data_IF_392274292123
#
_entry.id   IF_392274292123
#
_cell.length_a   1.000
_cell.length_b   1.000
_cell.length_c   1.000
_cell.angle_alpha   90.00
_cell.angle_beta   90.00
_cell.angle_gamma   90.00
#
_symmetry.space_group_name_H-M   'P 1'
#
loop_
_entity.id
_entity.type
_entity.pdbx_description
1 polymer ?
#
# COMPACT_ATOMS: atom_id res chain seq x y z
N UNK A 1 28.65 9.64 -2.64
CA UNK A 1 28.09 9.28 -1.31
C UNK A 1 26.19 9.61 -1.61
N UNK A 2 25.89 8.70 -1.81
CA UNK A 2 24.26 8.83 -1.60
C UNK A 2 23.60 7.45 -1.28
N UNK A 3 22.94 7.29 0.21
CA UNK A 3 22.80 5.86 0.63
C UNK A 3 21.40 5.63 0.04
N UNK A 4 22.08 4.63 -0.88
CA UNK A 4 20.97 3.73 -1.92
C UNK A 4 20.96 2.46 -0.38
N UNK A 5 19.40 2.40 0.15
CA UNK A 5 18.98 1.37 1.06
C UNK A 5 18.54 0.20 0.32
N UNK A 6 19.21 -0.72 -0.45
CA UNK A 6 19.37 -1.99 -0.79
C UNK A 6 19.13 -2.88 0.44
N UNK A 7 17.44 -3.77 0.35
CA UNK A 7 17.35 -4.13 2.00
C UNK A 7 17.91 -5.57 1.12
N UNK A 8 18.50 -6.35 1.39
CA UNK A 8 18.86 -7.40 1.12
C UNK A 8 18.62 -8.85 1.95
N UNK A 9 17.70 -9.18 1.28
CA UNK A 9 17.24 -10.55 1.22
C UNK A 9 18.03 -11.22 2.45
N UNK A 10 18.63 -11.45 3.22
CA UNK A 10 19.38 -12.67 3.70
C UNK A 10 19.53 -12.22 5.44
N UNK A 11 18.52 -13.12 6.34
CA UNK A 11 18.61 -13.34 7.69
C UNK A 11 17.94 -12.65 8.30
N UNK A 12 16.47 -13.51 8.74
CA UNK A 12 15.46 -13.19 9.73
C UNK A 12 16.00 -13.47 10.86
N UNK A 13 16.37 -12.78 11.55
CA UNK A 13 16.37 -12.33 13.27
C UNK A 13 15.39 -12.45 14.44
N UNK A 14 15.12 -12.51 15.07
CA UNK A 14 14.45 -12.62 16.44
C UNK A 14 13.66 -11.51 16.37
N UNK A 15 14.26 -10.14 15.59
CA UNK A 15 13.48 -9.18 16.10
C UNK A 15 12.31 -8.75 15.46
N UNK A 16 12.29 -9.74 14.55
CA UNK A 16 10.60 -9.79 13.68
C UNK A 16 9.44 -10.55 14.36
N UNK A 17 9.70 -11.16 15.44
CA UNK A 17 8.81 -12.07 16.07
C UNK A 17 8.64 -10.88 17.07
N UNK A 18 9.16 -10.06 17.84
CA UNK A 18 9.01 -9.17 18.80
C UNK A 18 8.16 -7.76 17.91
N UNK A 19 8.40 -7.52 16.49
CA UNK A 19 7.69 -6.63 16.24
C UNK A 19 6.68 -7.06 15.45
N UNK A 20 6.36 -8.04 15.13
CA UNK A 20 5.24 -8.69 15.07
C UNK A 20 4.11 -8.80 16.18
N UNK A 21 4.48 -8.77 17.40
CA UNK A 21 3.71 -8.98 18.36
C UNK A 21 3.24 -7.90 18.84
N UNK A 22 4.26 -6.75 18.48
CA UNK A 22 3.88 -4.88 18.89
C UNK A 22 2.76 -4.84 17.96
N UNK A 23 3.02 -5.62 16.59
CA UNK A 23 2.11 -4.73 15.91
C UNK A 23 0.50 -5.20 15.97
N UNK A 24 0.55 -6.80 16.15
CA UNK A 24 -0.59 -7.42 17.04
C UNK A 24 -1.21 -6.57 17.89
N UNK A 25 -0.43 -6.32 19.20
CA UNK A 25 -0.95 -5.63 19.82
C UNK A 25 -1.55 -4.31 19.97
N UNK A 26 -0.92 -3.53 18.83
CA UNK A 26 -1.01 -2.04 18.28
C UNK A 26 -2.34 -2.07 17.36
N UNK A 27 -2.52 -3.18 17.17
CA UNK A 27 -3.89 -3.12 16.05
C UNK A 27 -4.97 -3.94 17.01
N UNK A 28 -4.80 -4.24 17.90
CA UNK A 28 -5.58 -4.54 18.97
C UNK A 28 -6.32 -3.37 19.93
N UNK A 29 -5.25 -2.54 20.11
CA UNK A 29 -5.58 -1.60 21.13
C UNK A 29 -6.69 -0.18 19.90
N UNK A 30 -5.77 -0.19 18.84
CA UNK A 30 -6.66 0.80 17.69
C UNK A 30 -7.65 0.66 17.57
N UNK A 31 -8.59 -0.69 16.97
CA UNK A 31 -9.85 -1.74 16.57
C UNK A 31 -10.56 -1.03 18.36
N UNK A 32 -9.64 -1.22 19.50
CA UNK A 32 -9.95 -0.81 20.88
C UNK A 32 -10.60 1.13 21.01
N UNK A 33 -9.97 1.57 20.38
CA UNK A 33 -9.71 3.15 20.62
C UNK A 33 -10.87 3.85 19.10
N UNK A 34 -12.04 2.67 18.55
CA UNK A 34 -12.57 2.78 17.55
C UNK A 34 -12.25 4.19 15.90
N UNK A 35 -10.63 3.28 15.73
CA UNK A 35 -10.08 3.46 14.68
C UNK A 35 -10.00 2.76 13.72
N UNK A 36 -10.36 2.29 12.42
CA UNK A 36 -11.17 1.72 11.27
C UNK A 36 -10.01 2.00 10.07
N UNK A 37 -8.86 1.26 9.31
CA UNK A 37 -8.60 1.65 7.90
C UNK A 37 -9.18 1.07 7.53
N UNK A 38 -10.17 1.55 5.86
CA UNK A 38 -10.59 0.77 4.83
C UNK A 38 -9.60 0.63 3.71
N UNK A 39 -9.54 -0.20 2.60
CA UNK A 39 -8.68 0.26 1.60
C UNK A 39 -9.14 -0.99 0.44
N UNK A 40 -9.24 0.20 -0.74
CA UNK A 40 -9.65 -0.24 -1.91
C UNK A 40 -9.04 0.15 -3.47
N UNK A 41 -8.82 -0.96 -4.32
CA UNK A 41 -9.03 -0.02 -6.01
C UNK A 41 -9.93 0.94 -6.38
N UNK A 42 -9.35 1.81 -7.19
CA UNK A 42 -10.50 2.58 -8.19
C UNK A 42 -11.79 1.43 -8.63
N UNK A 43 -11.12 0.69 -9.29
CA UNK A 43 -12.18 -0.54 -9.41
C UNK A 43 -13.04 -1.00 -8.89
N UNK A 44 -12.65 -1.25 -7.42
CA UNK A 44 -13.64 -1.84 -6.33
C UNK A 44 -14.73 -0.77 -5.96
N UNK A 45 -14.63 0.44 -6.07
CA UNK A 45 -15.46 1.99 -5.82
C UNK A 45 -16.49 1.81 -6.79
N UNK A 46 -16.34 1.49 -7.95
CA UNK A 46 -16.81 1.89 -9.53
C UNK A 46 -17.92 1.11 -9.31
N UNK A 47 -17.98 -0.46 -8.64
CA UNK A 47 -18.79 -1.70 -8.93
C UNK A 47 -19.66 -1.29 -7.87
N UNK A 48 -19.61 -0.74 -6.65
CA UNK A 48 -20.45 -0.63 -5.61
C UNK A 48 -22.02 0.13 -6.27
N UNK A 49 -22.47 -0.13 -4.95
CA UNK A 49 -23.52 0.65 -5.36
C UNK A 49 -23.95 2.13 -5.08
N UNK A 50 -25.17 2.97 -6.06
CA UNK A 50 -24.85 4.05 -6.46
C UNK A 50 -24.97 4.99 -5.03
N UNK A 51 -25.07 5.11 -3.93
CA UNK A 51 -25.24 5.59 -2.64
C UNK A 51 -23.68 5.77 -1.89
N UNK A 52 -23.31 4.39 -2.14
CA UNK A 52 -21.95 4.57 -1.62
C UNK A 52 -20.84 5.16 -2.42
N UNK A 53 -20.92 5.38 -3.74
CA UNK A 53 -20.01 5.81 -4.91
C UNK A 53 -20.31 7.35 -4.22
N UNK A 54 -21.43 7.68 -4.15
CA UNK A 54 -21.44 9.20 -3.86
C UNK A 54 -20.93 9.30 -2.71
N UNK A 55 -20.57 8.78 -1.84
CA UNK A 55 -20.51 8.86 -0.25
C UNK A 55 -19.11 9.02 -0.56
N UNK A 56 -17.94 8.02 -1.25
CA UNK A 56 -16.37 8.06 -1.49
C UNK A 56 -16.06 8.73 -2.26
N UNK A 57 -17.13 9.48 -3.17
CA UNK A 57 -16.83 10.37 -4.08
C UNK A 57 -16.70 11.62 -3.20
N UNK A 58 -17.43 11.86 -2.46
CA UNK A 58 -17.49 13.20 -1.02
C UNK A 58 -16.21 12.90 -0.33
N UNK A 59 -15.98 12.56 0.14
CA UNK A 59 -15.22 12.06 1.09
C UNK A 59 -13.42 11.97 0.55
N UNK A 60 -13.01 11.39 -0.52
CA UNK A 60 -11.88 11.01 -1.68
C UNK A 60 -11.58 12.64 -1.87
N UNK A 61 -12.59 13.70 -2.72
CA UNK A 61 -12.74 14.79 -2.90
C UNK A 61 -12.18 16.19 -1.97
N UNK A 62 -12.77 15.59 -0.37
CA UNK A 62 -12.71 16.58 0.33
C UNK A 62 -11.20 16.40 1.35
N UNK A 63 -10.72 14.97 1.38
CA UNK A 63 -9.06 14.67 1.85
C UNK A 63 -8.02 15.14 0.68
N UNK A 64 -8.33 14.93 -0.77
CA UNK A 64 -7.65 15.22 -1.36
C UNK A 64 -7.19 16.77 -1.85
N UNK A 65 -8.54 17.55 -1.50
CA UNK A 65 -8.18 19.00 -1.45
C UNK A 65 -7.61 19.79 -0.55
N UNK A 66 -7.89 19.23 0.75
CA UNK A 66 -6.94 18.76 2.01
C UNK A 66 -5.42 18.73 2.24
N UNK A 67 -5.55 17.73 1.21
CA UNK A 67 -4.13 17.07 0.98
C UNK A 67 -3.22 18.49 0.33
N UNK A 68 -3.75 18.47 -0.87
CA UNK A 68 -3.20 19.55 -1.97
C UNK A 68 -2.92 20.99 -1.09
N UNK A 69 -3.87 21.42 -0.33
CA UNK A 69 -3.58 22.59 0.15
C UNK A 69 -2.39 22.96 1.61
N UNK A 70 -2.76 21.70 2.13
CA UNK A 70 -1.21 21.21 3.18
C UNK A 70 0.09 21.03 1.97
N UNK A 71 -0.42 20.68 1.07
CA UNK A 71 1.05 20.51 0.54
C UNK A 71 1.29 21.87 -0.77
N UNK A 72 0.30 22.57 -0.71
CA UNK A 72 0.51 24.03 -1.41
C UNK A 72 0.46 23.58 -2.56
N UNK A 73 -0.29 22.78 -3.60
CA UNK A 73 -0.42 22.29 -4.83
C UNK A 73 -1.95 23.45 -5.06
N UNK A 74 -1.11 23.23 -6.61
CA UNK A 74 -1.95 24.17 -7.54
C UNK A 74 -3.61 23.55 -7.46
N UNK A 75 -3.67 22.24 -7.73
CA UNK A 75 -4.95 20.96 -7.99
C UNK A 75 -4.74 20.30 -6.94
N UNK A 76 -5.64 19.28 -6.61
CA UNK A 76 -5.61 18.18 -5.91
C UNK A 76 -5.01 17.26 -6.99
N UNK A 77 -4.09 15.90 -6.17
CA UNK A 77 -3.52 14.98 -7.42
C UNK A 77 -4.07 13.86 -6.89
N UNK A 78 -5.35 14.01 -6.04
CA UNK A 78 -6.06 12.85 -5.33
C UNK A 78 -7.69 13.11 -5.50
N UNK A 79 -8.28 12.57 -6.49
CA UNK A 79 -9.80 12.92 -6.70
C UNK A 79 -10.76 11.42 -6.93
N UNK A 80 -11.56 11.42 -6.49
CA UNK A 80 -12.20 10.17 -6.99
C UNK A 80 -12.45 9.75 -8.59
N UNK A 81 -12.75 10.73 -9.30
CA UNK A 81 -12.13 10.12 -10.85
C UNK A 81 -10.69 10.38 -11.15
N UNK A 82 -9.70 10.62 -10.54
CA UNK A 82 -8.66 10.16 -10.97
C UNK A 82 -8.46 8.76 -10.38
N UNK A 83 -8.90 8.71 -9.30
CA UNK A 83 -8.47 7.35 -8.67
C UNK A 83 -9.47 6.12 -9.75
N UNK A 84 -10.57 6.27 -9.69
CA UNK A 84 -11.65 5.47 -10.59
C UNK A 84 -10.40 5.41 -11.99
N UNK A 85 -10.18 6.36 -12.79
CA UNK A 85 -9.23 5.86 -13.50
C UNK A 85 -8.29 5.13 -13.69
N UNK A 86 -7.60 5.56 -13.00
CA UNK A 86 -6.33 4.52 -12.25
C UNK A 86 -6.63 2.82 -11.76
N UNK A 87 -8.18 2.42 -11.86
CA UNK A 87 -9.05 1.66 -11.41
C UNK A 87 -8.32 0.38 -10.78
N UNK A 88 -7.23 0.07 -11.58
CA UNK A 88 -6.03 -1.68 -10.94
C UNK A 88 -4.74 -1.13 -10.63
N UNK A 89 -4.41 0.24 -10.69
CA UNK A 89 -3.14 0.51 -10.61
C UNK A 89 -2.99 1.16 -9.51
N UNK A 90 -3.57 1.98 -9.05
CA UNK A 90 -3.53 3.15 -7.97
C UNK A 90 -4.67 2.31 -7.08
N UNK A 91 -3.96 2.19 -5.67
CA UNK A 91 -4.76 1.97 -4.03
C UNK A 91 -4.60 3.06 -3.21
N UNK A 92 -5.96 2.93 -2.65
CA UNK A 92 -6.30 4.14 -1.64
C UNK A 92 -6.58 2.99 -0.23
N UNK A 93 -5.99 3.97 0.50
CA UNK A 93 -5.73 3.81 2.20
C UNK A 93 -6.78 4.75 2.72
N UNK A 94 -8.14 4.65 3.68
CA UNK A 94 -8.43 5.49 4.26
C UNK A 94 -8.64 5.18 5.57
N UNK A 95 -8.27 6.44 6.15
CA UNK A 95 -8.57 5.86 8.08
C UNK A 95 -9.89 6.90 8.90
N UNK A 96 -10.17 6.08 9.67
CA UNK A 96 -11.33 6.55 9.99
C UNK A 96 -11.33 6.91 11.40
N UNK A 97 -12.11 7.26 12.34
CA UNK A 97 -12.15 7.43 13.65
C UNK A 97 -13.76 7.60 13.67
N UNK A 98 -14.08 6.59 14.70
CA UNK A 98 -15.65 6.78 15.39
C UNK A 98 -15.68 8.00 16.45
N UNK A 99 -16.48 8.54 15.47
CA UNK A 99 -17.83 9.74 16.21
C UNK A 99 -18.99 9.30 16.56
N UNK A 100 -19.80 9.82 17.71
CA UNK A 100 -20.59 8.97 18.47
C UNK A 100 -20.98 7.74 17.75
N UNK A 101 -22.08 7.61 16.10
CA UNK A 101 -22.53 6.47 16.11
C UNK A 101 -21.66 5.68 14.31
N UNK A 102 -21.01 7.44 14.07
CA UNK A 102 -20.44 7.26 12.85
C UNK A 102 -19.23 7.14 12.99
N UNK A 103 -18.40 7.40 11.70
CA UNK A 103 -17.26 7.10 11.21
C UNK A 103 -16.84 8.26 10.79
N UNK A 104 -15.93 9.07 11.17
CA UNK A 104 -15.21 10.15 10.44
C UNK A 104 -14.26 9.90 9.15
N UNK A 105 -13.77 10.42 8.01
CA UNK A 105 -12.39 10.19 7.56
C UNK A 105 -11.61 10.92 7.79
N UNK A 106 -10.49 10.41 8.73
CA UNK A 106 -8.96 11.49 9.20
C UNK A 106 -7.96 11.36 8.55
N UNK A 107 -7.51 10.58 7.32
CA UNK A 107 -6.19 10.83 6.30
C UNK A 107 -7.11 10.14 5.30
N UNK A 108 -5.33 9.93 4.42
CA UNK A 108 -5.79 9.31 3.27
C UNK A 108 -4.18 8.93 3.07
N UNK A 109 -3.79 7.58 2.32
CA UNK A 109 -2.94 7.10 1.82
C UNK A 109 -3.12 7.00 0.64
N UNK A 110 -2.31 7.17 -0.54
CA UNK A 110 -2.18 6.74 -2.05
C UNK A 110 -0.84 5.89 -2.25
N UNK A 111 -1.52 4.69 -2.64
CA UNK A 111 -0.08 4.04 -3.70
C UNK A 111 -0.66 3.63 -5.31
N UNK A 112 0.53 3.23 -5.80
CA UNK A 112 0.64 2.97 -7.05
C UNK A 112 2.08 2.86 -7.62
N UNK A 113 1.92 1.30 -8.43
CA UNK A 113 3.28 1.31 -9.42
C UNK A 113 3.16 2.24 -10.58
N UNK A 114 4.72 2.72 -10.55
CA UNK A 114 5.18 3.36 -11.59
C UNK A 114 6.24 3.14 -12.25
N UNK A 115 6.21 2.81 -13.50
CA UNK A 115 7.34 2.85 -14.48
C UNK A 115 8.42 4.53 -13.96
N UNK A 116 9.85 4.23 -14.08
CA UNK A 116 10.72 4.83 -13.52
C UNK A 116 11.60 4.45 -14.57
N UNK A 117 12.42 5.80 -15.21
CA UNK A 117 13.50 5.37 -16.24
C UNK A 117 14.86 6.01 -15.07
N UNK A 118 15.55 4.97 -15.19
CA UNK A 118 16.60 5.07 -14.39
C UNK A 118 18.11 5.09 -15.25
N UNK A 119 18.85 6.44 -15.20
CA UNK A 119 20.27 6.35 -16.19
C UNK A 119 21.30 5.66 -15.14
N UNK A 120 21.59 4.52 -15.47
CA UNK A 120 23.23 4.18 -14.59
C UNK A 120 23.84 4.98 -14.86
N UNK A 121 25.20 4.41 -14.18
CA UNK A 121 26.69 5.43 -14.22
C UNK A 121 27.43 4.99 -15.33
N UNK A 122 26.63 4.01 -16.55
CA UNK A 122 27.21 4.12 -17.89
C UNK A 122 26.38 4.35 -18.47
N UNK A 123 25.65 5.47 -18.14
CA UNK A 123 24.96 5.87 -19.20
C UNK A 123 23.20 5.35 -20.27
N UNK A 124 23.21 4.05 -19.69
CA UNK A 124 22.48 2.83 -20.21
C UNK A 124 21.17 3.85 -18.84
N UNK A 125 19.80 3.57 -19.93
CA UNK A 125 18.72 3.56 -19.18
C UNK A 125 17.82 2.21 -18.82
N UNK A 126 17.39 2.42 -17.52
CA UNK A 126 17.26 0.67 -17.19
C UNK A 126 15.63 1.41 -16.85
N UNK A 127 14.65 0.51 -17.22
CA UNK A 127 13.24 0.53 -16.95
C UNK A 127 12.62 0.03 -15.68
N UNK A 128 12.53 0.66 -14.24
CA UNK A 128 12.18 -0.03 -13.19
C UNK A 128 10.69 0.04 -12.79
N UNK A 129 10.55 -0.89 -11.81
CA UNK A 129 8.59 -0.83 -11.50
C UNK A 129 8.85 -0.48 -9.70
N UNK A 130 8.84 0.24 -9.42
CA UNK A 130 8.64 0.59 -7.49
C UNK A 130 7.21 0.85 -7.60
N UNK A 131 6.86 0.61 -6.72
CA UNK A 131 5.60 0.92 -5.16
C UNK A 131 5.76 1.97 -5.14
N UNK A 132 5.17 3.11 -5.40
CA UNK A 132 5.10 4.19 -4.90
C UNK A 132 3.90 4.72 -3.87
N UNK A 133 4.44 5.81 -3.03
CA UNK A 133 3.71 6.79 -2.39
C UNK A 133 3.39 7.80 -2.91
N UNK A 134 2.08 7.77 -3.49
CA UNK A 134 1.62 9.20 -4.36
C UNK A 134 1.31 9.65 -3.88
N UNK A 135 0.32 9.84 -2.40
CA UNK A 135 -0.31 11.10 -1.79
C UNK A 135 -0.49 10.17 -0.67
N UNK A 136 0.05 11.44 0.14
CA UNK A 136 -0.09 11.45 2.01
C UNK A 136 -0.81 12.25 2.80
N UNK A 137 -2.11 12.06 3.40
CA UNK A 137 -2.50 12.99 4.48
C UNK A 137 -3.37 12.61 5.41
N UNK A 138 -2.99 13.41 6.34
CA UNK A 138 -3.70 13.40 7.71
C UNK A 138 -4.46 14.70 8.45
N UNK A 139 -5.75 14.38 8.52
CA UNK A 139 -6.43 15.87 9.10
C UNK A 139 -5.42 16.45 10.15
N UNK A 140 -5.54 17.94 10.35
CA UNK A 140 -4.17 18.68 11.31
C UNK A 140 -4.58 18.57 12.92
N UNK A 141 -5.56 18.30 12.98
CA UNK A 141 -6.59 18.11 14.52
C UNK A 141 -5.63 16.69 14.83
N UNK A 142 -5.34 15.94 14.21
CA UNK A 142 -5.09 14.08 14.55
C UNK A 142 -3.95 14.15 14.24
N UNK A 143 -3.00 14.77 13.48
CA UNK A 143 -1.21 14.43 13.64
C UNK A 143 -0.80 14.33 14.65
N UNK A 144 0.56 13.78 14.63
CA UNK A 144 1.20 13.39 15.57
C UNK A 144 0.44 12.26 16.87
N UNK A 145 -0.31 11.94 16.69
CA UNK A 145 -1.36 11.04 17.43
C UNK A 145 -1.19 9.71 17.03
N UNK A 146 -0.34 9.55 15.92
CA UNK A 146 -0.23 7.74 15.43
C UNK A 146 -0.73 6.75 14.41
N UNK A 147 -1.75 8.27 13.59
CA UNK A 147 -3.04 8.09 12.46
C UNK A 147 -2.17 7.54 11.10
N UNK A 148 -1.13 8.47 10.93
CA UNK A 148 0.22 8.48 9.54
C UNK A 148 0.63 7.02 9.58
N UNK A 149 1.24 6.54 11.02
CA UNK A 149 2.20 5.39 11.27
C UNK A 149 1.04 4.15 10.82
N UNK A 150 -0.38 3.99 11.46
CA UNK A 150 -1.08 3.16 11.09
C UNK A 150 -1.37 2.92 9.73
N UNK A 151 -1.51 4.31 8.95
CA UNK A 151 -1.98 4.47 7.27
C UNK A 151 -0.85 3.62 6.76
N UNK A 152 0.54 4.01 7.21
CA UNK A 152 1.85 3.27 6.43
C UNK A 152 2.14 1.72 6.75
N UNK A 153 2.27 1.45 8.13
CA UNK A 153 1.92 -0.29 8.86
C UNK A 153 0.84 -0.54 7.92
N UNK A 154 -0.70 -0.17 7.54
CA UNK A 154 -1.33 -0.95 7.30
C UNK A 154 -1.51 -1.08 5.83
N UNK A 155 -0.27 -0.06 5.07
CA UNK A 155 -0.05 -0.55 3.74
C UNK A 155 1.08 -1.66 3.44
N UNK A 156 2.39 -1.07 4.32
CA UNK A 156 3.09 -2.43 4.11
C UNK A 156 2.76 -3.66 4.28
N UNK A 157 1.63 -4.15 5.37
CA UNK A 157 1.38 -5.42 5.96
C UNK A 157 -0.08 -5.99 4.80
N UNK A 158 -0.48 -5.09 3.99
CA UNK A 158 -1.25 -5.24 3.03
C UNK A 158 -0.72 -5.46 1.32
N UNK A 159 0.77 -4.91 1.30
CA UNK A 159 1.27 -5.00 0.27
C UNK A 159 2.69 -5.78 0.07
N UNK A 160 3.16 -5.76 0.88
CA UNK A 160 4.42 -6.53 1.26
C UNK A 160 4.12 -7.70 1.39
N UNK A 161 3.40 -7.94 2.30
CA UNK A 161 3.05 -9.34 2.72
C UNK A 161 2.68 -10.18 1.42
N UNK A 162 2.16 -9.26 0.60
CA UNK A 162 1.43 -10.01 -0.49
C UNK A 162 2.51 -10.21 -1.79
N UNK A 163 3.54 -9.49 -1.61
CA UNK A 163 5.06 -9.46 -2.94
C UNK A 163 5.68 -11.00 -1.97
N UNK A 164 5.37 -10.60 -0.99
CA UNK A 164 6.21 -12.36 -0.33
C UNK A 164 5.23 -13.45 -0.67
N UNK A 165 4.14 -13.48 -0.51
CA UNK A 165 3.71 -14.90 -0.67
C UNK A 165 3.37 -15.15 -2.32
N UNK A 166 3.00 -13.96 -2.95
CA UNK A 166 3.44 -14.10 -4.66
C UNK A 166 4.78 -14.80 -5.08
N UNK A 167 5.30 -14.10 -4.41
CA UNK A 167 7.13 -14.59 -4.50
C UNK A 167 7.60 -16.25 -3.90
N UNK A 168 6.34 -16.24 -3.07
CA UNK A 168 6.64 -18.08 -2.52
C UNK A 168 5.57 -18.62 -3.37
N UNK A 169 4.31 -18.23 -4.36
CA UNK A 169 4.14 -18.89 -5.19
C UNK A 169 4.44 -19.24 -6.63
N UNK A 170 5.32 -18.59 -6.81
CA UNK A 170 5.95 -18.31 -7.94
C UNK A 170 7.82 -18.89 -7.97
N UNK A 171 7.76 -19.27 -6.56
CA UNK A 171 9.50 -19.94 -6.53
C UNK A 171 8.42 -21.46 -6.22
N UNK A 172 7.19 -21.90 -5.45
CA UNK A 172 7.16 -23.45 -5.31
C UNK A 172 6.60 -23.50 -7.12
N UNK A 173 6.00 -22.72 -8.50
CA UNK A 173 5.83 -23.29 -9.21
C UNK A 173 6.97 -23.25 -10.07
N UNK A 174 7.94 -22.82 -9.91
CA UNK A 174 9.59 -22.84 -10.64
C UNK A 174 9.71 -24.25 -10.01
N UNK A 175 10.15 -24.23 -8.77
CA UNK A 175 10.04 -25.75 -8.09
C UNK A 175 9.77 -27.08 -8.58
N UNK A 176 8.19 -26.57 -8.74
CA UNK A 176 7.72 -27.97 -9.46
C UNK A 176 7.95 -28.43 -10.61
N UNK A 177 8.15 -27.50 -11.33
CA UNK A 177 9.06 -27.39 -12.77
C UNK A 177 10.33 -27.75 -13.16
N UNK A 178 11.23 -27.68 -11.56
CA UNK A 178 12.45 -28.09 -11.63
C UNK A 178 12.42 -29.88 -11.08
N UNK A 179 11.39 -30.44 -10.36
CA UNK A 179 10.85 -31.15 -9.93
C UNK A 179 10.41 -32.51 -11.02
N UNK A 180 10.02 -31.96 -11.82
CA UNK A 180 9.26 -32.83 -12.82
C UNK A 180 10.76 -33.15 -14.24
N UNK A 181 11.63 -32.01 -14.47
CA UNK A 181 12.79 -32.54 -15.02
C UNK A 181 14.00 -32.78 -14.70
N UNK A 182 13.67 -33.07 -13.20
CA UNK A 182 15.36 -33.79 -12.73
C UNK A 182 14.33 -35.39 -12.90
N UNK A 183 13.09 -35.79 -12.66
CA UNK A 183 12.40 -37.28 -12.77
C UNK A 183 12.98 -37.43 -14.39
N UNK A 184 12.98 -37.16 -15.30
CA UNK A 184 13.04 -37.51 -16.75
C UNK A 184 14.50 -37.65 -16.93
N UNK A 185 15.95 -37.64 -15.98
CA UNK A 185 16.98 -38.12 -16.16
C UNK A 185 17.84 -39.16 -15.50
N UNK A 186 16.73 -40.83 -15.80
CA UNK A 186 17.64 -41.81 -15.56
C UNK A 186 17.93 -42.33 -16.81
N UNK A 187 19.33 -42.76 -16.81
CA UNK A 187 20.01 -43.33 -17.93
C UNK A 187 19.24 -44.67 -18.23
N UNK A 188 18.88 -44.73 -19.02
CA UNK A 188 18.66 -46.76 -20.08
C UNK A 188 20.03 -47.34 -19.16
N UNK A 189 19.68 -48.18 -18.54
CA UNK A 189 20.46 -49.49 -18.08
C UNK A 189 19.66 -50.84 -18.87
#
# INVERSE_FOLDING_TARGET
MYLAIVIQIAGWTEDFCITWIRLSLKKKSLIERGVKVVWFYGGDIANQAQGDKQLWNRIINDLGRQSAKTQRLASPITTYEKLISTAQHHRLYVIMRKVGDSYEAKGILKTGEKRIFHMNDGGNIEHLRYLCLLDFYVEPSVQRQGYGKILLETMILVRIKLVLIVQLDFLVDVLSERAHTEKCKRPMR
#
